data_IF_716804666535
#
_entry.id   IF_716804666535
#
_cell.length_a   1.000
_cell.length_b   1.000
_cell.length_c   1.000
_cell.angle_alpha   90.00
_cell.angle_beta   90.00
_cell.angle_gamma   90.00
#
_symmetry.space_group_name_H-M   'P 1'
#
loop_
_entity.id
_entity.type
_entity.pdbx_description
1 polymer ?
#
# COMPACT_ATOMS: atom_id res chain seq x y z
N UNK A 1 19.22 32.85 59.48
CA UNK A 1 17.88 32.93 58.15
C UNK A 1 18.97 32.17 57.13
N UNK A 2 18.88 31.01 56.90
CA UNK A 2 20.32 30.22 56.16
C UNK A 2 19.87 30.19 54.94
N UNK A 3 20.30 31.03 54.23
CA UNK A 3 20.19 30.90 52.35
C UNK A 3 21.50 29.96 52.31
N UNK A 4 20.89 29.22 51.49
CA UNK A 4 21.85 28.35 50.71
C UNK A 4 21.57 28.56 49.52
N UNK A 5 22.92 29.30 48.93
CA UNK A 5 22.95 29.57 47.25
C UNK A 5 23.24 28.18 46.39
N UNK A 6 22.38 28.05 45.86
CA UNK A 6 22.49 26.98 44.73
C UNK A 6 23.79 27.52 43.58
N UNK A 7 24.74 26.53 44.22
CA UNK A 7 25.72 26.22 43.44
C UNK A 7 25.53 25.96 41.71
N UNK A 8 25.50 26.88 40.54
CA UNK A 8 24.86 26.35 39.91
C UNK A 8 25.78 25.66 38.83
N UNK A 9 27.19 25.85 39.23
CA UNK A 9 28.59 25.28 38.31
C UNK A 9 28.89 24.32 38.97
N UNK A 10 27.98 23.63 39.71
CA UNK A 10 28.34 22.38 40.23
C UNK A 10 27.07 21.49 39.59
N UNK A 11 26.53 22.03 39.55
CA UNK A 11 24.87 21.11 39.11
C UNK A 11 25.23 20.90 37.70
N UNK A 12 26.25 22.42 36.88
CA UNK A 12 26.78 21.62 35.47
C UNK A 12 27.62 20.50 35.71
N UNK A 13 28.47 20.41 36.14
CA UNK A 13 29.51 19.59 36.27
C UNK A 13 29.16 18.30 36.30
N UNK A 14 28.27 18.37 37.24
CA UNK A 14 27.49 16.64 37.28
C UNK A 14 26.69 16.58 36.30
N UNK A 15 25.86 17.36 35.90
CA UNK A 15 25.69 16.95 34.14
C UNK A 15 26.53 16.29 33.46
N UNK A 16 27.91 16.96 32.99
CA UNK A 16 28.55 16.70 32.56
C UNK A 16 29.05 15.47 32.35
N UNK A 17 29.36 15.15 33.74
CA UNK A 17 29.83 13.55 33.68
C UNK A 17 28.87 12.25 33.76
N UNK A 18 27.70 12.62 33.59
CA UNK A 18 26.03 11.94 33.33
C UNK A 18 26.22 11.41 31.82
N UNK A 19 27.06 12.38 31.34
CA UNK A 19 26.29 12.62 29.09
C UNK A 19 27.40 11.92 28.63
N UNK A 20 28.06 11.36 29.50
CA UNK A 20 29.89 10.55 28.60
C UNK A 20 29.67 9.26 28.88
N UNK A 21 28.70 8.67 29.54
CA UNK A 21 28.41 7.40 29.64
C UNK A 21 28.21 6.82 28.18
N UNK A 22 28.85 6.08 27.05
CA UNK A 22 28.53 5.81 25.82
C UNK A 22 26.96 4.82 26.34
N UNK A 23 25.96 5.37 26.20
CA UNK A 23 24.63 5.00 25.86
C UNK A 23 24.86 3.76 24.99
N UNK A 24 24.79 2.52 25.04
CA UNK A 24 25.16 1.32 24.72
C UNK A 24 23.57 1.40 24.27
N UNK A 25 23.49 1.55 22.73
CA UNK A 25 22.49 1.25 22.22
C UNK A 25 21.94 -0.35 22.43
N UNK A 26 21.17 -0.31 23.39
CA UNK A 26 20.11 -1.49 23.68
C UNK A 26 19.60 -1.72 22.34
N UNK A 27 20.30 -2.74 21.14
CA UNK A 27 19.49 -3.03 20.11
C UNK A 27 18.40 -3.72 20.90
N UNK A 28 16.96 -3.02 20.44
CA UNK A 28 15.95 -3.78 20.40
C UNK A 28 16.22 -5.04 19.66
N UNK A 29 15.76 -6.08 20.56
CA UNK A 29 16.19 -7.23 20.27
C UNK A 29 14.52 -7.32 19.27
N UNK A 30 14.77 -6.77 18.64
CA UNK A 30 14.06 -7.25 17.36
C UNK A 30 14.02 -8.64 17.41
N UNK A 31 12.72 -9.26 17.92
CA UNK A 31 12.62 -10.79 17.82
C UNK A 31 12.85 -10.98 16.25
N UNK A 32 14.57 -11.42 16.12
CA UNK A 32 15.11 -12.21 15.02
C UNK A 32 14.57 -13.47 14.25
N UNK A 33 13.01 -13.27 14.28
CA UNK A 33 12.01 -14.32 13.89
C UNK A 33 12.25 -14.69 12.38
N UNK A 34 12.84 -13.36 11.87
CA UNK A 34 13.20 -13.41 10.18
C UNK A 34 13.59 -15.13 9.69
N UNK A 35 12.85 -15.39 8.87
CA UNK A 35 13.22 -16.44 8.02
C UNK A 35 14.41 -16.11 7.15
N UNK A 36 15.78 -16.70 7.69
CA UNK A 36 16.95 -16.21 7.19
C UNK A 36 17.20 -17.05 5.43
N UNK A 37 16.06 -18.32 5.03
CA UNK A 37 16.13 -18.45 3.81
C UNK A 37 16.02 -17.95 2.79
N UNK A 38 16.21 -18.38 1.31
CA UNK A 38 16.35 -18.01 0.41
C UNK A 38 15.84 -18.97 -0.85
N UNK A 39 14.74 -19.59 -0.48
CA UNK A 39 14.11 -20.64 -1.43
C UNK A 39 13.26 -19.86 -2.49
N UNK A 40 13.37 -20.18 -4.05
CA UNK A 40 13.05 -19.94 -4.64
C UNK A 40 11.11 -20.18 -4.62
N UNK A 41 10.79 -19.40 -5.60
CA UNK A 41 9.25 -19.44 -5.03
C UNK A 41 8.61 -19.34 -6.70
N UNK A 42 7.41 -19.63 -7.14
CA UNK A 42 6.60 -19.83 -8.83
C UNK A 42 5.27 -18.86 -7.97
N UNK A 43 4.68 -18.10 -9.42
CA UNK A 43 3.70 -17.58 -8.85
C UNK A 43 2.17 -18.41 -8.55
N UNK A 44 2.48 -19.62 -8.95
CA UNK A 44 1.29 -20.75 -8.38
C UNK A 44 1.90 -20.71 -6.59
N UNK A 45 2.97 -21.07 -5.73
CA UNK A 45 3.12 -20.87 -4.50
C UNK A 45 3.01 -19.54 -4.04
N UNK A 46 2.90 -18.61 -4.55
CA UNK A 46 2.58 -17.38 -4.12
C UNK A 46 0.76 -17.65 -3.86
N UNK A 47 0.22 -17.53 -4.97
CA UNK A 47 -1.08 -17.97 -5.31
C UNK A 47 -1.69 -18.68 -4.22
N UNK A 48 -1.53 -20.16 -3.98
CA UNK A 48 -1.73 -20.95 -2.71
C UNK A 48 -1.11 -20.17 -1.35
N UNK A 49 -0.11 -19.41 -1.02
CA UNK A 49 -0.04 -18.66 -0.24
C UNK A 49 -1.16 -17.97 0.21
N UNK A 50 -1.39 -17.48 -0.78
CA UNK A 50 -2.65 -15.97 -0.87
C UNK A 50 -4.09 -16.81 -0.34
N UNK A 51 -4.25 -17.75 -0.69
CA UNK A 51 -5.78 -18.46 -0.30
C UNK A 51 -5.32 -19.06 0.70
N UNK A 52 -4.26 -19.55 1.18
CA UNK A 52 -4.48 -20.37 2.86
C UNK A 52 -4.58 -18.61 3.34
N UNK A 53 -3.91 -17.71 3.29
CA UNK A 53 -3.90 -16.47 3.81
C UNK A 53 -5.85 -15.95 4.15
N UNK A 54 -6.11 -15.73 2.64
CA UNK A 54 -7.70 -15.27 2.52
C UNK A 54 -8.41 -16.52 3.75
N UNK A 55 -8.10 -17.43 4.00
CA UNK A 55 -8.51 -18.19 4.78
C UNK A 55 -8.60 -18.10 6.13
N UNK A 56 -7.91 -17.24 6.97
CA UNK A 56 -7.19 -17.07 7.88
C UNK A 56 -8.18 -15.84 8.41
N UNK A 57 -8.58 -14.92 7.22
CA UNK A 57 -9.08 -13.47 7.82
C UNK A 57 -10.67 -13.60 7.80
N UNK A 58 -11.14 -13.03 8.65
CA UNK A 58 -12.40 -12.34 9.33
C UNK A 58 -13.49 -11.99 8.40
N UNK A 59 -14.66 -11.72 8.80
CA UNK A 59 -15.36 -11.20 8.16
C UNK A 59 -15.45 -9.59 8.12
N UNK A 60 -14.44 -8.99 9.00
CA UNK A 60 -14.43 -7.42 9.06
C UNK A 60 -13.25 -7.34 8.44
N UNK A 61 -12.49 -8.63 7.52
CA UNK A 61 -11.74 -8.36 6.52
C UNK A 61 -12.03 -8.25 5.15
N UNK A 62 -13.06 -7.97 4.98
CA UNK A 62 -13.99 -8.80 3.93
C UNK A 62 -13.66 -7.63 2.63
N UNK A 63 -13.27 -5.98 2.62
CA UNK A 63 -12.76 -5.90 1.31
C UNK A 63 -11.08 -6.04 1.14
N UNK A 64 -10.15 -6.22 2.03
CA UNK A 64 -9.38 -7.33 1.96
C UNK A 64 -9.42 -7.98 1.53
N UNK A 65 -9.96 -9.33 1.82
CA UNK A 65 -10.11 -10.35 1.10
C UNK A 65 -10.67 -9.92 -0.55
N UNK A 66 -11.73 -9.16 -0.86
CA UNK A 66 -11.92 -8.66 -2.21
C UNK A 66 -10.65 -8.57 -3.08
N UNK A 67 -10.08 -7.64 -2.67
CA UNK A 67 -8.88 -6.75 -2.82
C UNK A 67 -7.56 -7.77 -2.98
N UNK A 68 -7.16 -9.04 -2.35
CA UNK A 68 -6.86 -9.53 -3.06
C UNK A 68 -6.74 -10.78 -4.00
N UNK A 69 -8.31 -10.56 -4.27
CA UNK A 69 -8.75 -11.84 -5.13
C UNK A 69 -8.84 -10.87 -6.66
N UNK A 70 -9.07 -9.62 -6.71
CA UNK A 70 -9.51 -8.93 -7.88
C UNK A 70 -8.37 -8.79 -8.53
N UNK A 71 -7.51 -9.01 -8.72
CA UNK A 71 -5.98 -9.27 -9.75
C UNK A 71 -5.61 -10.61 -8.95
N UNK A 72 -4.80 -11.12 -10.20
CA UNK A 72 -3.37 -12.08 -9.97
C UNK A 72 -2.58 -11.49 -9.43
N UNK A 73 -1.44 -11.51 -8.56
CA UNK A 73 -0.33 -11.48 -8.15
C UNK A 73 0.76 -11.60 -9.02
N UNK A 74 1.35 -10.33 -9.25
CA UNK A 74 2.88 -10.74 -10.52
C UNK A 74 3.94 -10.99 -9.64
N UNK A 75 4.46 -11.58 -9.86
CA UNK A 75 5.86 -12.27 -9.01
C UNK A 75 7.29 -11.74 -10.32
N UNK A 76 8.06 -11.44 -9.38
CA UNK A 76 9.34 -10.86 -10.70
C UNK A 76 10.28 -11.02 -9.28
N UNK A 77 11.49 -12.03 -9.48
CA UNK A 77 12.02 -13.03 -8.38
C UNK A 77 11.51 -12.32 -6.94
N UNK A 78 12.43 -11.67 -5.84
CA UNK A 78 12.04 -11.74 -4.62
C UNK A 78 10.79 -10.84 -4.16
N UNK A 79 10.52 -10.10 -5.34
CA UNK A 79 9.08 -8.87 -5.69
C UNK A 79 8.04 -9.62 -5.66
N UNK A 80 6.79 -9.56 -4.80
CA UNK A 80 5.55 -9.47 -5.14
C UNK A 80 4.79 -8.47 -5.39
N UNK A 81 3.85 -8.43 -6.49
CA UNK A 81 3.11 -6.73 -6.54
C UNK A 81 1.73 -7.25 -6.57
N UNK A 82 0.57 -6.68 -5.77
CA UNK A 82 -0.79 -7.21 -5.68
C UNK A 82 -1.17 -6.08 -5.68
N UNK A 83 -1.75 -6.17 -7.32
CA UNK A 83 -3.33 -4.84 -7.56
C UNK A 83 -4.41 -4.61 -7.28
N UNK A 84 -4.97 -3.37 -6.72
CA UNK A 84 -6.19 -3.38 -6.16
C UNK A 84 -6.72 -2.33 -7.40
N UNK A 85 -8.01 -2.24 -6.90
CA UNK A 85 -9.44 -1.08 -7.85
C UNK A 85 -9.10 -0.17 -7.70
N UNK A 86 -8.60 0.34 -6.59
CA UNK A 86 -8.62 1.50 -5.81
C UNK A 86 -8.10 1.86 -4.75
N UNK A 87 -8.11 3.41 -4.14
CA UNK A 87 -7.81 3.87 -2.59
C UNK A 87 -7.64 3.42 -1.61
N UNK A 88 -9.40 3.04 -1.62
CA UNK A 88 -9.99 2.27 -0.01
C UNK A 88 -9.62 0.93 -0.13
N UNK A 89 -9.50 -0.22 -1.13
CA UNK A 89 -8.46 -1.41 -0.98
C UNK A 89 -7.45 -1.58 -0.95
N UNK A 90 -6.85 -0.27 -1.40
CA UNK A 90 -5.39 -0.43 -1.27
C UNK A 90 -4.97 -0.11 0.27
N UNK A 91 -5.71 0.99 0.86
CA UNK A 91 -5.79 1.06 2.36
C UNK A 91 -5.70 0.20 3.27
N UNK A 92 -6.92 -0.75 3.00
CA UNK A 92 -7.08 -2.30 3.52
C UNK A 92 -6.51 -3.12 3.72
N UNK A 93 -5.99 -3.13 2.65
CA UNK A 93 -4.78 -3.98 2.24
C UNK A 93 -3.26 -3.61 2.73
N UNK A 94 -2.89 -2.51 2.58
CA UNK A 94 -2.02 -1.82 3.62
C UNK A 94 -1.88 -2.06 4.98
N UNK A 95 -3.09 -2.12 5.42
CA UNK A 95 -2.94 -2.22 7.18
C UNK A 95 -3.54 -3.62 7.09
N UNK A 96 -3.29 -4.77 6.64
CA UNK A 96 -2.86 -6.08 6.79
C UNK A 96 -1.26 -6.17 6.14
N UNK A 97 -0.54 -5.54 5.41
CA UNK A 97 0.71 -6.03 4.55
C UNK A 97 1.90 -6.45 5.81
N UNK A 98 1.71 -6.03 7.48
CA UNK A 98 2.91 -6.82 7.71
C UNK A 98 2.71 -8.04 8.16
N UNK A 99 1.23 -8.45 8.38
CA UNK A 99 0.72 -9.72 8.89
C UNK A 99 0.74 -10.26 7.32
N UNK A 100 0.57 -10.01 6.31
CA UNK A 100 0.63 -10.89 4.95
C UNK A 100 2.21 -10.58 4.85
N UNK A 101 2.74 -10.10 4.37
CA UNK A 101 4.25 -10.30 4.38
C UNK A 101 5.05 -11.47 5.01
N UNK A 102 4.72 -11.12 6.54
CA UNK A 102 5.50 -12.25 7.47
C UNK A 102 4.81 -13.82 7.15
N UNK A 103 3.32 -13.83 6.66
CA UNK A 103 2.73 -15.08 6.71
C UNK A 103 3.45 -15.40 4.99
N UNK A 104 4.16 -14.87 4.46
CA UNK A 104 4.54 -14.87 2.78
C UNK A 104 6.04 -15.48 3.15
N UNK A 105 6.56 -14.51 3.91
CA UNK A 105 8.15 -15.03 4.32
C UNK A 105 7.95 -16.65 5.23
N UNK A 106 7.55 -16.94 5.95
CA UNK A 106 7.45 -17.53 6.58
C UNK A 106 6.62 -19.32 5.84
N UNK A 107 5.46 -19.03 4.87
CA UNK A 107 5.02 -19.83 3.90
C UNK A 107 5.87 -20.31 2.78
N UNK A 108 6.57 -19.27 2.07
CA UNK A 108 7.45 -19.65 1.00
C UNK A 108 8.88 -19.80 1.25
N UNK A 109 9.14 -20.13 3.07
CA UNK A 109 10.39 -19.92 3.01
C UNK A 109 11.62 -18.78 2.39
N UNK A 110 11.53 -17.56 2.62
CA UNK A 110 12.08 -16.64 2.03
C UNK A 110 11.98 -15.84 2.73
N UNK A 111 12.98 -14.82 3.26
CA UNK A 111 13.16 -14.02 4.21
C UNK A 111 13.45 -12.50 3.24
N UNK A 112 13.54 -12.85 2.04
CA UNK A 112 14.23 -11.38 1.32
C UNK A 112 12.84 -11.02 0.18
N UNK A 113 11.61 -11.60 0.33
CA UNK A 113 10.55 -11.29 -0.13
C UNK A 113 10.21 -9.73 0.27
N UNK A 114 9.95 -8.99 -1.14
CA UNK A 114 9.51 -7.34 -0.89
C UNK A 114 7.75 -7.65 -1.03
N UNK A 115 7.25 -7.02 -0.85
CA UNK A 115 5.66 -6.94 -1.08
C UNK A 115 5.27 -5.51 -1.34
N UNK A 116 4.99 -5.44 -2.82
CA UNK A 116 4.11 -4.02 -2.84
C UNK A 116 2.76 -4.22 -3.26
N UNK A 117 2.04 -3.06 -2.76
CA UNK A 117 0.85 -3.08 -3.16
C UNK A 117 0.51 -1.53 -3.76
N UNK A 118 -0.49 -1.96 -4.92
CA UNK A 118 -0.20 -0.77 -6.33
C UNK A 118 -1.70 -0.81 -6.58
N UNK A 119 -2.26 0.48 -7.25
CA UNK A 119 -3.56 0.45 -8.12
C UNK A 119 -3.02 0.08 -9.43
N UNK A 120 -4.21 -0.86 -9.51
CA UNK A 120 -4.59 -1.54 -10.91
C UNK A 120 -4.70 -0.15 -12.26
N UNK A 121 -3.56 -0.24 -13.22
CA UNK A 121 -3.59 0.94 -13.84
C UNK A 121 -4.06 0.04 -15.54
N UNK A 122 -4.93 0.22 -15.67
CA UNK A 122 -5.55 -0.42 -17.23
C UNK A 122 -4.39 0.20 -18.17
N UNK A 123 -3.49 -0.71 -18.16
CA UNK A 123 -2.94 -0.29 -19.86
C UNK A 123 -3.55 -0.40 -20.86
N UNK A 124 -4.65 0.70 -21.21
CA UNK A 124 -5.27 0.68 -22.11
C UNK A 124 -4.28 0.89 -23.22
N UNK A 125 -3.90 0.16 -24.51
CA UNK A 125 -3.61 -0.24 -25.66
C UNK A 125 -3.92 0.90 -26.70
N UNK A 126 -3.36 2.32 -26.46
CA UNK A 126 -3.48 3.30 -27.33
C UNK A 126 -4.31 4.47 -27.23
N UNK A 127 -5.60 4.04 -26.74
CA UNK A 127 -6.36 5.40 -26.22
C UNK A 127 -6.44 5.46 -25.09
N UNK A 128 -5.51 6.94 -24.44
CA UNK A 128 -6.19 7.89 -23.24
C UNK A 128 -7.53 8.09 -23.15
N UNK A 129 -8.42 6.87 -22.51
CA UNK A 129 -9.66 8.17 -21.86
C UNK A 129 -9.38 8.84 -21.75
N UNK A 130 -9.85 10.06 -22.27
CA UNK A 130 -9.75 11.88 -22.04
C UNK A 130 -10.88 11.24 -20.87
N UNK A 131 -10.40 11.72 -19.64
CA UNK A 131 -11.51 11.93 -18.78
C UNK A 131 -12.48 12.79 -18.78
N UNK A 132 -13.46 12.67 -19.17
CA UNK A 132 -14.62 13.42 -19.22
C UNK A 132 -15.06 14.40 -18.34
N UNK A 133 -13.81 15.15 -18.00
CA UNK A 133 -14.67 16.13 -16.83
C UNK A 133 -15.54 17.14 -16.85
N UNK A 134 -16.30 17.58 -17.97
CA UNK A 134 -17.21 18.52 -18.06
C UNK A 134 -18.33 18.20 -18.83
N UNK A 135 -19.26 18.80 -18.45
CA UNK A 135 -20.69 18.47 -19.02
C UNK A 135 -20.71 18.63 -20.84
N UNK A 136 -19.40 19.46 -21.06
CA UNK A 136 -19.00 19.38 -22.80
C UNK A 136 -18.52 18.54 -23.68
N UNK A 137 -17.44 17.81 -22.27
CA UNK A 137 -16.43 16.78 -23.03
C UNK A 137 -17.43 15.29 -22.81
N UNK A 138 -18.30 15.69 -22.28
CA UNK A 138 -19.17 14.11 -22.33
C UNK A 138 -20.51 14.38 -23.43
N UNK A 139 -20.57 15.64 -24.10
CA UNK A 139 -21.54 15.95 -25.27
C UNK A 139 -20.82 15.58 -26.34
N UNK A 140 -19.14 16.17 -26.12
CA UNK A 140 -18.43 15.62 -27.51
C UNK A 140 -18.19 14.58 -27.56
N UNK A 141 -18.05 13.48 -26.94
CA UNK A 141 -17.41 12.15 -26.66
C UNK A 141 -18.92 11.95 -27.29
N UNK A 142 -20.20 11.73 -26.70
CA UNK A 142 -21.28 11.02 -27.32
C UNK A 142 -21.59 11.26 -28.84
N UNK A 143 -21.38 12.62 -28.98
CA UNK A 143 -21.66 13.13 -30.45
C UNK A 143 -20.71 12.11 -31.68
N UNK A 144 -19.04 11.79 -31.25
CA UNK A 144 -18.62 10.81 -31.85
C UNK A 144 -18.78 9.48 -31.57
N UNK A 145 -19.67 9.27 -30.54
CA UNK A 145 -19.99 7.58 -31.14
C UNK A 145 -21.17 7.50 -31.58
N UNK A 146 -22.20 8.54 -31.10
CA UNK A 146 -23.88 8.62 -32.20
C UNK A 146 -23.80 10.31 -32.30
N UNK A 147 -23.07 10.37 -33.95
CA UNK A 147 -23.65 11.52 -34.55
C UNK A 147 -25.05 12.16 -34.35
N UNK A 148 -26.10 11.34 -34.31
CA UNK A 148 -27.68 11.57 -33.92
C UNK A 148 -27.67 12.49 -32.54
N UNK A 149 -26.88 12.69 -31.87
CA UNK A 149 -26.97 13.18 -30.68
C UNK A 149 -27.06 14.49 -30.70
N UNK A 150 -25.74 14.78 -31.94
CA UNK A 150 -25.45 16.02 -32.52
C UNK A 150 -26.97 16.81 -32.76
N UNK A 151 -27.32 16.06 -33.71
CA UNK A 151 -28.80 16.73 -34.55
C UNK A 151 -29.74 16.76 -33.51
N UNK A 152 -29.92 15.84 -32.33
CA UNK A 152 -30.77 15.93 -31.20
C UNK A 152 -30.86 17.60 -30.73
N UNK A 153 -29.35 17.78 -30.56
CA UNK A 153 -29.15 19.64 -29.48
C UNK A 153 -29.72 20.72 -30.72
N UNK A 154 -29.47 20.48 -31.94
CA UNK A 154 -29.51 21.35 -32.59
C UNK A 154 -31.22 21.12 -33.05
N UNK A 155 -31.91 20.28 -32.67
CA UNK A 155 -33.22 20.44 -32.93
C UNK A 155 -34.02 20.79 -32.19
N UNK A 156 -33.59 20.70 -30.62
CA UNK A 156 -34.76 20.91 -29.60
C UNK A 156 -33.52 22.01 -28.89
N UNK A 157 -32.69 22.79 -29.65
CA UNK A 157 -32.28 24.13 -29.24
C UNK A 157 -31.80 23.71 -27.64
N UNK A 158 -30.98 22.55 -27.22
CA UNK A 158 -30.58 22.60 -25.88
C UNK A 158 -29.37 23.69 -25.45
N UNK A 159 -28.95 23.56 -24.56
CA UNK A 159 -27.79 24.28 -23.99
C UNK A 159 -27.15 23.08 -23.44
N UNK A 160 -25.31 23.35 -23.00
CA UNK A 160 -24.79 22.54 -22.09
C UNK A 160 -24.39 23.17 -21.01
N UNK A 161 -24.30 23.38 -20.04
CA UNK A 161 -23.81 24.23 -19.06
C UNK A 161 -22.50 23.57 -18.47
#
# INVERSE_FOLDING_TARGET
ENIHSFNLKKALEETKEKHNEPRERQSVKTDDNRVKAQSEFSLADVSGALETFLATLGEEDKAAKIALLSHAPKVEGFVITIEVDNDFLLTRVMDLHPALLSFLMKKLNNGYITLNVQIYVEKNNGEEKKRLFTSKDKFEHFVTINPAVGELKALFGLEIE
#
